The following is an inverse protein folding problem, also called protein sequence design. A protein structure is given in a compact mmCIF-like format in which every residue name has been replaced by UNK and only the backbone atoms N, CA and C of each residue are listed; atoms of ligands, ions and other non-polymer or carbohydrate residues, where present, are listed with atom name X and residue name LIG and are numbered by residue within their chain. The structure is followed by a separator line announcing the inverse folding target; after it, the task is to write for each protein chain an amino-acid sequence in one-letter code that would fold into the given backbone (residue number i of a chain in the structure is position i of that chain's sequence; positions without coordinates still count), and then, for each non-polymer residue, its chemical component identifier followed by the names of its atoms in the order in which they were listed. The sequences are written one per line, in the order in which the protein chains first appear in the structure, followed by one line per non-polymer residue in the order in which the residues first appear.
data_IF_691152341717
#
_entry.id   IF_691152341717
#
_cell.length_a   1.000
_cell.length_b   1.000
_cell.length_c   1.000
_cell.angle_alpha   90.00
_cell.angle_beta   90.00
_cell.angle_gamma   90.00
#
_symmetry.space_group_name_H-M   'P 1'
#
loop_
_entity.id
_entity.type
_entity.pdbx_description
1 polymer ?
#
# COMPACT_ATOMS: atom_id res chain seq x y z
N UNK A 1 23.83 23.80 -26.79
CA UNK A 1 24.01 23.96 -25.68
C UNK A 1 23.43 23.75 -25.18
N UNK A 2 23.21 22.50 -24.59
CA UNK A 2 22.71 21.73 -23.98
C UNK A 2 23.68 20.90 -22.65
N UNK A 3 22.62 21.59 -22.05
CA UNK A 3 23.23 20.75 -20.31
C UNK A 3 22.37 19.53 -19.85
N UNK A 4 22.57 18.29 -20.41
CA UNK A 4 21.44 17.12 -20.27
C UNK A 4 22.09 16.66 -19.21
N UNK A 5 21.19 17.05 -17.90
CA UNK A 5 20.70 16.94 -16.60
C UNK A 5 21.06 14.94 -16.63
N UNK A 6 22.18 14.36 -16.43
CA UNK A 6 22.05 13.32 -16.01
C UNK A 6 21.06 12.95 -14.39
N UNK A 7 20.30 11.67 -14.67
CA UNK A 7 19.92 11.56 -13.51
C UNK A 7 19.96 10.10 -13.03
N UNK A 8 20.62 9.26 -12.56
CA UNK A 8 21.42 7.46 -12.31
C UNK A 8 20.54 6.74 -12.28
N UNK A 9 20.47 5.71 -13.25
CA UNK A 9 19.66 4.74 -13.29
C UNK A 9 19.71 3.56 -12.27
N UNK A 10 19.56 3.90 -11.24
CA UNK A 10 19.57 3.21 -9.56
C UNK A 10 18.51 2.69 -9.07
N UNK A 11 17.40 3.07 -9.90
CA UNK A 11 15.98 2.67 -8.97
C UNK A 11 15.27 1.60 -9.82
N UNK A 12 15.41 1.39 -11.19
CA UNK A 12 14.02 0.82 -12.04
C UNK A 12 14.14 -0.54 -11.55
N UNK A 13 14.85 -1.48 -10.41
CA UNK A 13 14.70 -2.94 -10.88
C UNK A 13 14.21 -3.77 -9.37
N UNK A 14 12.40 -3.27 -8.89
CA UNK A 14 11.87 -4.56 -8.73
C UNK A 14 10.66 -4.18 -9.08
N UNK A 15 10.05 -5.24 -9.46
CA UNK A 15 8.79 -5.88 -9.95
C UNK A 15 8.80 -6.25 -11.73
N UNK A 16 8.63 -7.49 -11.81
CA UNK A 16 8.16 -7.99 -13.09
C UNK A 16 9.61 -8.84 -13.92
N UNK A 17 9.75 -10.06 -13.89
CA UNK A 17 8.91 -11.08 -14.76
C UNK A 17 8.99 -12.38 -13.89
N UNK A 18 7.49 -12.88 -13.90
CA UNK A 18 7.31 -14.45 -14.03
C UNK A 18 8.69 -14.84 -14.76
N UNK A 19 9.89 -15.56 -13.97
CA UNK A 19 10.78 -16.35 -14.74
C UNK A 19 10.54 -17.49 -13.58
N UNK A 20 11.26 -19.17 -14.49
CA UNK A 20 11.43 -19.85 -13.54
C UNK A 20 12.42 -19.43 -12.43
N UNK A 21 12.04 -19.38 -11.29
CA UNK A 21 12.40 -18.95 -9.88
C UNK A 21 13.70 -19.84 -10.01
N UNK A 22 14.45 -20.44 -10.62
CA UNK A 22 15.39 -21.30 -10.45
C UNK A 22 16.53 -20.91 -9.65
N UNK A 23 17.46 -19.62 -10.50
CA UNK A 23 18.27 -19.25 -10.23
C UNK A 23 18.40 -17.68 -10.26
N UNK A 24 18.85 -16.64 -9.32
CA UNK A 24 18.74 -15.34 -9.84
C UNK A 24 20.38 -15.19 -10.13
N UNK A 25 21.47 -16.33 -9.92
CA UNK A 25 22.56 -15.87 -9.64
C UNK A 25 23.25 -17.16 -9.84
N UNK A 26 24.46 -17.19 -10.63
CA UNK A 26 25.27 -18.70 -10.80
C UNK A 26 25.57 -19.66 -9.41
N UNK A 27 25.23 -19.47 -8.52
CA UNK A 27 25.42 -19.70 -6.98
C UNK A 27 24.27 -20.93 -7.27
N UNK A 28 22.82 -20.41 -7.82
CA UNK A 28 21.50 -21.24 -7.77
C UNK A 28 20.70 -21.14 -6.44
N UNK A 29 21.39 -19.87 -5.80
CA UNK A 29 20.37 -19.61 -4.29
C UNK A 29 19.66 -18.58 -4.81
N UNK A 30 17.87 -18.77 -3.94
CA UNK A 30 17.29 -18.11 -4.28
C UNK A 30 17.23 -16.87 -3.39
N UNK A 31 18.11 -16.71 -2.62
CA UNK A 31 18.58 -15.49 -1.79
C UNK A 31 18.32 -14.29 -2.58
N UNK A 32 17.33 -13.34 -2.66
CA UNK A 32 17.32 -11.80 -3.46
C UNK A 32 18.08 -10.76 -2.67
N UNK A 33 18.66 -10.84 -1.84
CA UNK A 33 19.17 -9.64 -0.93
C UNK A 33 21.03 -9.94 -1.20
N UNK A 34 21.41 -8.17 -1.54
CA UNK A 34 22.56 -7.91 -2.17
C UNK A 34 22.75 -8.37 -3.07
N UNK A 35 21.82 -7.77 -4.62
CA UNK A 35 22.19 -8.29 -5.82
C UNK A 35 22.70 -6.94 -6.13
N UNK A 36 23.64 -7.71 -7.68
CA UNK A 36 24.23 -6.53 -8.68
C UNK A 36 24.26 -6.92 -10.04
N UNK A 37 23.52 -5.94 -10.76
CA UNK A 37 22.92 -6.39 -12.00
C UNK A 37 24.11 -6.27 -13.04
N UNK A 38 24.36 -7.21 -14.31
CA UNK A 38 25.10 -6.69 -14.84
C UNK A 38 24.80 -5.83 -16.19
N UNK A 39 25.65 -5.21 -16.37
CA UNK A 39 25.78 -3.89 -17.55
C UNK A 39 25.48 -4.35 -18.68
N UNK A 40 25.07 -5.52 -19.31
CA UNK A 40 24.92 -5.87 -20.91
C UNK A 40 23.30 -6.35 -20.75
N UNK A 41 22.52 -5.59 -21.97
CA UNK A 41 21.01 -5.43 -21.53
C UNK A 41 20.68 -7.12 -21.86
N UNK A 42 21.56 -7.98 -22.31
CA UNK A 42 21.18 -9.27 -22.85
C UNK A 42 21.48 -10.11 -22.01
N UNK A 43 21.90 -10.09 -20.71
CA UNK A 43 22.45 -10.94 -20.18
C UNK A 43 21.46 -12.12 -19.80
N UNK A 44 22.08 -13.22 -20.19
CA UNK A 44 20.95 -14.42 -19.35
C UNK A 44 20.68 -14.22 -18.28
N UNK A 45 21.37 -14.36 -17.44
CA UNK A 45 21.78 -14.48 -15.99
C UNK A 45 20.84 -13.13 -15.28
N UNK A 46 21.13 -12.28 -16.02
CA UNK A 46 20.71 -10.62 -15.28
C UNK A 46 21.55 -10.44 -13.92
N UNK A 47 21.50 -11.23 -13.02
CA UNK A 47 21.06 -10.72 -11.25
C UNK A 47 22.49 -11.69 -11.18
N UNK A 48 23.39 -11.65 -10.25
CA UNK A 48 24.38 -11.88 -8.70
C UNK A 48 24.36 -11.47 -7.66
N UNK A 49 24.61 -12.13 -6.44
CA UNK A 49 25.04 -11.91 -5.31
C UNK A 49 26.37 -11.25 -5.53
N UNK A 50 26.35 -10.01 -4.60
CA UNK A 50 27.60 -9.17 -4.64
C UNK A 50 28.73 -9.92 -4.18
N UNK A 51 28.68 -10.85 -3.20
CA UNK A 51 29.19 -12.18 -3.31
C UNK A 51 29.97 -12.79 -4.10
N UNK A 52 28.94 -13.43 -4.71
CA UNK A 52 29.06 -14.07 -6.01
C UNK A 52 30.20 -13.36 -7.18
N UNK A 53 29.44 -11.97 -7.39
CA UNK A 53 30.15 -11.26 -8.51
C UNK A 53 31.88 -10.60 -8.26
N UNK A 54 31.98 -11.00 -6.66
CA UNK A 54 33.14 -10.61 -6.41
C UNK A 54 33.47 -9.20 -5.39
N UNK A 55 34.03 -8.77 -4.54
CA UNK A 55 33.96 -7.57 -4.07
C UNK A 55 34.37 -6.25 -4.92
N UNK A 56 33.72 -5.39 -5.42
CA UNK A 56 33.48 -4.50 -6.25
C UNK A 56 33.71 -2.73 -5.69
N UNK A 57 34.39 -2.11 -5.78
CA UNK A 57 33.56 -0.82 -5.33
C UNK A 57 32.37 -0.15 -6.22
N UNK A 58 31.44 0.34 -5.40
CA UNK A 58 30.17 0.87 -5.37
C UNK A 58 29.66 1.39 -6.96
N UNK A 59 30.56 2.00 -7.16
CA UNK A 59 30.51 3.13 -8.39
C UNK A 59 30.50 3.15 -9.66
N UNK A 60 31.03 1.56 -10.59
CA UNK A 60 31.09 1.07 -11.51
C UNK A 60 30.59 -0.03 -12.86
N UNK A 61 30.32 0.49 -13.27
CA UNK A 61 29.27 -0.39 -14.47
C UNK A 61 29.99 -1.84 -14.41
N UNK A 62 28.81 -3.02 -13.64
CA UNK A 62 29.54 -4.15 -13.52
C UNK A 62 29.26 -5.27 -14.67
N UNK A 63 30.10 -5.77 -15.23
CA UNK A 63 29.85 -6.66 -16.19
C UNK A 63 30.04 -8.19 -15.74
N UNK A 64 29.21 -9.31 -15.47
CA UNK A 64 29.03 -10.79 -15.30
C UNK A 64 30.33 -11.17 -15.80
N UNK A 65 30.93 -12.62 -15.23
CA UNK A 65 31.49 -13.19 -15.79
C UNK A 65 30.98 -14.12 -17.47
N UNK A 66 29.77 -14.49 -17.03
CA UNK A 66 29.42 -15.03 -18.61
C UNK A 66 29.30 -14.21 -19.65
N UNK A 67 29.11 -12.47 -19.26
CA UNK A 67 28.77 -11.78 -20.46
C UNK A 67 30.46 -11.05 -20.59
N UNK A 68 31.67 -11.56 -19.80
CA UNK A 68 33.05 -10.80 -20.05
C UNK A 68 33.88 -12.61 -21.31
N UNK A 69 32.76 -13.44 -21.51
CA UNK A 69 33.25 -14.41 -21.71
C UNK A 69 34.67 -14.95 -20.66
N UNK A 70 34.65 -14.82 -19.77
CA UNK A 70 35.52 -15.36 -18.74
C UNK A 70 34.92 -16.42 -18.14
N UNK A 71 35.81 -17.87 -18.02
CA UNK A 71 35.17 -19.04 -17.53
C UNK A 71 35.09 -18.43 -16.25
N UNK A 72 34.10 -19.06 -15.38
CA UNK A 72 33.65 -18.92 -14.06
C UNK A 72 34.91 -19.38 -13.33
N UNK A 73 35.79 -18.89 -12.53
CA UNK A 73 36.39 -19.52 -11.61
C UNK A 73 36.00 -20.96 -10.56
N UNK A 74 35.52 -21.58 -11.47
CA UNK A 74 34.63 -23.01 -10.83
C UNK A 74 35.81 -23.53 -10.42
N UNK A 75 36.92 -23.60 -10.67
CA UNK A 75 38.37 -24.27 -9.97
C UNK A 75 39.08 -23.79 -8.63
N UNK A 76 38.31 -22.58 -8.45
CA UNK A 76 38.63 -22.30 -6.52
C UNK A 76 37.69 -22.31 -5.73
N UNK A 77 36.59 -22.72 -6.17
CA UNK A 77 35.20 -23.00 -5.71
C UNK A 77 35.70 -24.52 -4.82
N UNK A 78 36.06 -25.02 -4.06
CA UNK A 78 36.01 -26.23 -3.39
C UNK A 78 34.81 -26.22 -2.42
N UNK A 79 34.48 -27.14 -2.34
CA UNK A 79 33.10 -28.11 -1.69
C UNK A 79 33.21 -27.45 -0.41
N UNK A 80 33.90 -27.53 0.46
CA UNK A 80 34.74 -26.62 1.33
C UNK A 80 33.96 -25.15 1.79
N UNK A 81 34.09 -24.31 0.55
CA UNK A 81 33.35 -23.13 0.89
C UNK A 81 31.44 -22.82 1.05
N UNK A 82 30.64 -24.16 0.15
CA UNK A 82 29.57 -24.49 -0.11
C UNK A 82 29.15 -24.71 1.00
N UNK A 83 29.65 -25.81 1.77
CA UNK A 83 29.49 -26.25 2.72
C UNK A 83 29.84 -25.37 4.05
N UNK A 84 30.98 -24.56 3.98
CA UNK A 84 31.21 -23.32 5.06
C UNK A 84 30.15 -22.48 5.18
N UNK A 85 29.41 -21.91 3.78
CA UNK A 85 28.62 -21.28 3.85
C UNK A 85 27.22 -21.21 4.08
N UNK A 86 26.67 -22.72 3.90
CA UNK A 86 25.20 -23.38 4.29
C UNK A 86 26.19 -23.74 5.91
N UNK A 87 26.36 -24.35 6.51
CA UNK A 87 26.84 -24.38 7.73
C UNK A 87 26.88 -23.07 8.79
N UNK A 88 27.23 -21.52 8.00
CA UNK A 88 27.10 -20.31 8.47
C UNK A 88 26.11 -20.10 8.78
N UNK A 89 25.23 -19.77 7.74
CA UNK A 89 23.34 -19.83 8.06
C UNK A 89 22.88 -20.54 8.72
N UNK A 90 23.13 -21.60 9.00
CA UNK A 90 22.55 -22.63 10.10
C UNK A 90 23.19 -21.92 11.74
N UNK A 91 24.46 -21.66 11.65
CA UNK A 91 24.99 -20.85 13.06
C UNK A 91 24.87 -19.26 13.46
N UNK A 92 25.02 -18.91 11.94
CA UNK A 92 24.37 -17.22 12.40
C UNK A 92 22.83 -16.80 12.23
N UNK A 93 22.06 -17.80 12.43
CA UNK A 93 20.65 -17.10 12.72
C UNK A 93 19.89 -16.51 14.00
N UNK A 94 21.21 -16.33 14.49
CA UNK A 94 20.70 -14.97 15.52
C UNK A 94 20.97 -13.78 15.26
N UNK A 95 21.23 -12.94 14.25
CA UNK A 95 20.88 -11.75 14.05
C UNK A 95 19.57 -11.60 13.85
N UNK A 96 19.00 -11.48 14.55
CA UNK A 96 17.53 -10.97 14.48
C UNK A 96 17.08 -9.56 13.14
N UNK A 97 16.54 -10.67 12.18
CA UNK A 97 15.50 -10.13 11.53
C UNK A 97 14.68 -9.35 12.25
N UNK A 98 15.17 -8.22 11.95
CA UNK A 98 13.46 -6.71 12.65
C UNK A 98 11.99 -6.95 11.23
N UNK A 99 12.01 -8.17 11.84
CA UNK A 99 10.31 -8.16 10.97
C UNK A 99 9.78 -7.72 12.54
N UNK A 100 9.27 -6.96 12.29
CA UNK A 100 8.20 -6.53 13.07
C UNK A 100 6.85 -7.41 13.62
N UNK A 101 7.74 -7.72 14.37
CA UNK A 101 6.14 -9.05 14.92
C UNK A 101 5.51 -8.20 16.05
N UNK A 102 4.84 -7.63 14.40
CA UNK A 102 3.31 -7.22 15.09
C UNK A 102 3.06 -8.40 15.35
N UNK A 103 2.80 -7.90 16.71
CA UNK A 103 1.74 -9.04 17.57
C UNK A 103 0.18 -9.13 16.43
N UNK A 104 0.31 -10.22 15.41
CA UNK A 104 -0.68 -9.98 14.30
C UNK A 104 -1.44 -10.43 15.58
N UNK A 105 -3.58 -9.84 15.76
CA UNK A 105 -4.29 -10.52 16.89
C UNK A 105 -5.12 -11.57 16.15
N UNK A 106 -4.38 -13.13 16.84
CA UNK A 106 -4.34 -14.54 16.22
C UNK A 106 -5.74 -14.69 16.76
N UNK A 107 -6.04 -15.90 16.37
CA UNK A 107 -7.78 -16.62 16.63
C UNK A 107 -7.80 -16.84 17.74
N UNK A 108 -6.36 -17.17 18.56
CA UNK A 108 -6.70 -17.29 19.86
C UNK A 108 -6.69 -16.52 20.77
N UNK A 109 -6.30 -15.02 20.82
CA UNK A 109 -6.51 -14.24 21.10
C UNK A 109 -7.72 -13.79 20.58
N UNK A 110 -8.27 -13.82 19.70
CA UNK A 110 -9.84 -13.43 19.74
C UNK A 110 -10.88 -14.34 20.72
N UNK A 111 -10.87 -15.69 20.63
CA UNK A 111 -11.52 -16.40 20.92
C UNK A 111 -11.39 -16.21 22.93
N UNK A 112 -9.58 -15.90 23.38
CA UNK A 112 -9.83 -15.17 24.55
C UNK A 112 -10.66 -14.02 24.44
N UNK A 113 -10.93 -13.32 23.81
CA UNK A 113 -11.49 -12.03 24.13
C UNK A 113 -12.83 -11.85 23.23
N UNK A 114 -13.62 -12.65 22.86
CA UNK A 114 -14.62 -13.23 22.47
C UNK A 114 -15.75 -12.15 22.47
N UNK A 115 -16.13 -12.54 24.47
CA UNK A 115 -17.46 -12.09 24.86
C UNK A 115 -17.13 -10.11 24.83
N UNK A 116 -15.80 -9.75 25.00
CA UNK A 116 -15.72 -8.29 25.16
C UNK A 116 -15.86 -8.29 23.64
N UNK A 117 -15.79 -8.60 22.91
CA UNK A 117 -15.92 -8.27 21.03
C UNK A 117 -17.16 -8.61 21.23
N UNK A 118 -18.38 -9.22 21.55
CA UNK A 118 -19.53 -9.86 21.47
C UNK A 118 -20.28 -8.18 21.90
N UNK A 119 -20.04 -7.89 23.01
CA UNK A 119 -20.46 -7.19 23.87
C UNK A 119 -20.10 -5.76 23.42
N UNK A 120 -19.01 -5.11 23.10
CA UNK A 120 -18.70 -3.74 21.76
C UNK A 120 -19.55 -3.69 20.74
N UNK A 121 -20.00 -5.22 20.22
CA UNK A 121 -20.49 -5.25 18.95
C UNK A 121 -22.15 -4.88 19.62
N UNK A 122 -22.78 -5.60 20.28
CA UNK A 122 -23.80 -5.18 21.03
C UNK A 122 -23.85 -3.58 21.00
N UNK A 123 -23.17 -3.05 22.08
CA UNK A 123 -23.24 -2.03 22.44
C UNK A 123 -23.24 -0.59 21.19
N UNK A 124 -22.30 -1.18 20.50
CA UNK A 124 -22.55 -0.22 18.62
C UNK A 124 -23.50 -0.31 18.82
N UNK A 125 -24.53 -1.51 18.61
CA UNK A 125 -25.91 -1.57 18.05
C UNK A 125 -27.22 -0.66 19.52
N UNK A 126 -26.79 -0.62 20.31
CA UNK A 126 -27.49 0.16 21.51
C UNK A 126 -27.63 1.45 20.76
N UNK A 127 -26.52 2.15 20.01
CA UNK A 127 -25.85 3.59 19.57
C UNK A 127 -26.95 3.15 18.34
N UNK A 128 -26.68 2.70 17.60
CA UNK A 128 -27.48 2.70 16.44
C UNK A 128 -28.79 3.23 15.54
N UNK A 129 -28.68 4.08 14.99
CA UNK A 129 -30.27 5.35 14.42
C UNK A 129 -31.11 4.11 14.32
N UNK A 130 -30.90 3.05 13.32
CA UNK A 130 -31.96 1.96 13.28
C UNK A 130 -32.70 1.25 14.65
N UNK A 131 -32.03 1.08 15.49
CA UNK A 131 -32.80 0.80 16.72
C UNK A 131 -32.91 1.72 17.19
N UNK A 132 -33.47 2.93 17.29
CA UNK A 132 -33.90 3.74 18.01
C UNK A 132 -35.16 4.14 16.77
N UNK A 133 -35.32 3.91 15.95
CA UNK A 133 -36.96 3.92 14.77
C UNK A 133 -37.97 2.79 15.83
N UNK A 134 -37.35 1.57 16.25
CA UNK A 134 -38.03 0.60 16.87
C UNK A 134 -37.96 0.35 18.52
N UNK A 135 -38.42 0.99 19.34
CA UNK A 135 -38.51 1.22 20.94
C UNK A 135 -38.58 -0.80 21.67
N UNK A 136 -38.99 -1.46 20.74
CA UNK A 136 -38.73 -2.86 20.95
C UNK A 136 -37.83 -3.54 20.94
N UNK A 137 -37.38 -3.01 19.69
CA UNK A 137 -35.57 -3.80 19.45
C UNK A 137 -34.34 -3.02 20.47
N UNK A 138 -34.53 -1.50 20.25
CA UNK A 138 -34.21 -0.86 21.50
C UNK A 138 -34.05 -1.17 22.82
N UNK A 139 -35.27 -1.78 23.24
CA UNK A 139 -35.06 -2.40 24.20
C UNK A 139 -34.45 -3.72 24.68
N UNK A 140 -34.53 -4.41 23.76
CA UNK A 140 -34.20 -6.07 23.27
C UNK A 140 -32.64 -6.02 23.63
N UNK A 141 -32.19 -5.06 22.56
CA UNK A 141 -30.40 -5.31 22.19
C UNK A 141 -29.99 -4.59 24.09
N UNK A 142 -30.90 -3.68 24.39
CA UNK A 142 -30.23 -3.02 25.60
C UNK A 142 -30.22 -4.14 26.80
N UNK A 143 -31.37 -4.83 26.84
CA UNK A 143 -31.11 -6.53 27.67
C UNK A 143 -30.37 -7.43 27.41
N UNK A 144 -29.71 -7.50 25.68
CA UNK A 144 -28.84 -8.46 25.38
C UNK A 144 -27.41 -7.76 25.98
N UNK A 145 -27.44 -6.42 25.71
CA UNK A 145 -25.93 -5.81 26.47
C UNK A 145 -26.08 -5.81 28.02
N UNK A 146 -26.74 -5.74 28.65
CA UNK A 146 -27.44 -5.61 30.27
C UNK A 146 -26.85 -7.17 30.80
N UNK A 147 -27.79 -8.34 30.01
CA UNK A 147 -27.42 -9.62 30.62
C UNK A 147 -25.71 -10.22 30.12
N UNK A 148 -25.34 -9.35 28.82
CA UNK A 148 -23.93 -9.76 29.04
C UNK A 148 -23.15 -9.45 29.80
N UNK A 149 -23.08 -8.01 30.10
CA UNK A 149 -22.56 -7.81 31.20
C UNK A 149 -22.46 -8.37 32.50
N UNK A 150 -23.47 -9.10 32.77
CA UNK A 150 -23.51 -9.83 34.02
C UNK A 150 -22.57 -10.65 34.49
N UNK A 151 -21.97 -10.41 35.61
CA UNK A 151 -20.82 -11.23 35.79
C UNK A 151 -21.27 -12.67 35.95
N UNK A 152 -22.36 -13.20 36.46
CA UNK A 152 -22.30 -14.40 36.43
C UNK A 152 -22.04 -15.15 35.17
N UNK A 153 -23.44 -14.75 34.25
CA UNK A 153 -23.42 -15.17 32.91
C UNK A 153 -21.89 -14.61 31.91
N UNK A 154 -21.10 -14.01 32.49
CA UNK A 154 -19.69 -14.13 31.35
C UNK A 154 -19.01 -14.77 32.45
N UNK A 155 -19.13 -15.66 33.16
CA UNK A 155 -18.34 -16.84 33.88
C UNK A 155 -18.58 -18.23 33.11
N UNK A 156 -20.29 -18.17 32.86
CA UNK A 156 -20.50 -19.48 32.44
C UNK A 156 -19.65 -20.33 31.32
N UNK A 157 -19.01 -20.86 31.23
CA UNK A 157 -18.71 -22.13 30.40
C UNK A 157 -18.93 -21.40 29.08
N UNK A 158 -20.56 -22.13 29.38
CA UNK A 158 -21.50 -22.37 28.14
C UNK A 158 -21.31 -21.27 27.37
N UNK A 159 -21.36 -20.00 27.87
CA UNK A 159 -21.65 -18.53 27.17
C UNK A 159 -20.08 -18.25 26.54
N UNK A 160 -19.12 -18.94 27.57
CA UNK A 160 -17.75 -18.52 27.06
C UNK A 160 -17.83 -19.40 25.58
N UNK A 161 -17.88 -20.66 25.60
CA UNK A 161 -17.79 -21.14 24.25
C UNK A 161 -18.81 -21.29 23.25
N UNK A 162 -20.07 -20.50 23.42
CA UNK A 162 -20.70 -20.03 21.98
C UNK A 162 -20.00 -19.24 21.83
N UNK A 163 -19.88 -18.07 22.28
CA UNK A 163 -18.95 -16.32 21.97
C UNK A 163 -17.88 -17.36 21.06
N UNK A 164 -16.77 -18.23 21.91
CA UNK A 164 -15.72 -18.60 21.03
C UNK A 164 -16.08 -19.13 19.43
N UNK A 165 -17.36 -20.26 19.50
CA UNK A 165 -17.59 -20.51 18.22
C UNK A 165 -17.89 -19.43 17.54
N UNK A 166 -18.73 -18.58 17.87
CA UNK A 166 -19.16 -17.48 16.58
C UNK A 166 -17.79 -17.31 16.07
N UNK A 167 -16.70 -16.66 17.21
CA UNK A 167 -15.39 -15.69 16.72
C UNK A 167 -14.76 -16.73 15.61
N UNK A 168 -15.01 -18.15 16.21
CA UNK A 168 -14.18 -19.48 14.71
C UNK A 168 -14.63 -19.24 13.50
N UNK A 169 -16.32 -19.63 14.00
CA UNK A 169 -17.06 -19.31 12.31
C UNK A 169 -16.69 -18.21 11.41
N UNK A 170 -16.25 -17.22 12.04
CA UNK A 170 -16.31 -15.46 11.56
C UNK A 170 -15.07 -15.49 10.92
N UNK A 171 -13.86 -15.60 11.59
CA UNK A 171 -12.29 -15.68 11.41
C UNK A 171 -12.01 -15.93 10.26
N UNK A 172 -12.49 -17.31 9.60
CA UNK A 172 -11.87 -17.48 7.66
C UNK A 172 -12.61 -16.37 6.97
N UNK A 173 -13.47 -15.29 7.33
CA UNK A 173 -13.83 -14.38 6.71
C UNK A 173 -12.64 -13.03 6.85
N UNK A 174 -12.64 -12.97 8.26
CA UNK A 174 -11.40 -12.16 8.43
C UNK A 174 -9.97 -12.66 7.93
N UNK A 175 -9.26 -13.48 7.89
CA UNK A 175 -7.87 -13.94 7.72
C UNK A 175 -7.99 -14.21 5.66
N UNK A 176 -9.62 -14.20 5.22
CA UNK A 176 -9.51 -14.72 3.93
C UNK A 176 -9.07 -12.93 3.34
N UNK A 177 -7.84 -12.93 3.01
CA UNK A 177 -7.18 -11.67 2.36
C UNK A 177 -6.22 -12.09 1.30
N UNK A 178 -6.44 -12.68 -0.17
CA UNK A 178 -4.87 -12.71 -0.72
C UNK A 178 -4.29 -11.42 -0.78
N UNK A 179 -3.16 -11.13 0.01
CA UNK A 179 -2.26 -10.06 0.33
C UNK A 179 -1.59 -9.40 -1.08
N UNK A 180 -2.00 -10.43 -1.71
CA UNK A 180 -1.70 -10.37 -3.65
C UNK A 180 -2.84 -9.97 -4.48
N UNK A 181 -4.18 -9.65 -3.81
CA UNK A 181 -5.53 -9.15 -4.83
C UNK A 181 -5.37 -7.87 -4.23
N UNK A 182 -6.48 -7.12 -5.06
CA UNK A 182 -6.90 -6.01 -4.91
C UNK A 182 -7.60 -5.20 -3.82
N UNK A 183 -7.34 -4.71 -3.63
CA UNK A 183 -8.57 -4.50 -2.24
C UNK A 183 -10.03 -4.55 -2.33
N UNK A 184 -10.16 -4.36 -3.36
CA UNK A 184 -11.80 -4.73 -3.69
C UNK A 184 -12.39 -5.79 -3.88
N UNK A 185 -11.28 -7.09 -4.41
CA UNK A 185 -11.65 -7.94 -4.70
C UNK A 185 -11.08 -8.87 -3.88
N UNK A 186 -10.11 -8.56 -2.28
CA UNK A 186 -10.14 -8.62 -1.23
C UNK A 186 -11.12 -8.62 -0.34
N UNK A 187 -11.55 -7.56 -0.71
CA UNK A 187 -13.14 -6.85 0.00
C UNK A 187 -14.28 -8.02 -0.11
N UNK A 188 -14.77 -8.54 -1.68
CA UNK A 188 -15.76 -8.98 -2.39
C UNK A 188 -15.66 -10.46 -1.67
N UNK A 189 -14.01 -11.18 -1.78
CA UNK A 189 -13.96 -12.22 -1.17
C UNK A 189 -14.36 -12.75 0.01
N UNK A 190 -14.01 -11.44 1.17
CA UNK A 190 -14.38 -11.54 2.65
C UNK A 190 -15.63 -11.03 2.91
N UNK A 191 -16.52 -10.40 2.00
CA UNK A 191 -17.81 -9.94 1.87
C UNK A 191 -19.00 -11.25 1.87
N UNK A 192 -18.02 -11.93 0.69
CA UNK A 192 -19.02 -13.17 -0.04
C UNK A 192 -19.04 -14.53 1.24
N UNK A 193 -17.62 -14.50 1.68
CA UNK A 193 -17.39 -15.92 2.64
C UNK A 193 -18.34 -15.59 4.11
N UNK A 194 -18.25 -14.32 4.29
CA UNK A 194 -18.73 -13.45 5.78
C UNK A 194 -20.28 -13.81 5.53
N UNK A 195 -21.12 -13.60 4.54
CA UNK A 195 -22.35 -13.82 3.85
C UNK A 195 -22.77 -15.30 3.84
N UNK A 196 -21.78 -16.06 3.25
CA UNK A 196 -22.22 -17.70 3.55
C UNK A 196 -21.56 -17.72 4.86
N UNK A 197 -21.16 -17.70 6.02
CA UNK A 197 -20.69 -17.53 7.51
C UNK A 197 -22.08 -17.00 8.30
N UNK A 198 -22.92 -16.29 7.81
CA UNK A 198 -23.74 -15.40 8.29
C UNK A 198 -25.37 -16.45 8.53
N UNK A 199 -25.63 -17.08 7.28
CA UNK A 199 -26.61 -17.94 6.95
C UNK A 199 -26.49 -19.33 6.89
N UNK A 200 -25.03 -19.42 7.20
CA UNK A 200 -25.32 -20.90 8.32
C UNK A 200 -25.63 -21.57 9.20
N UNK A 201 -26.09 -22.81 8.80
CA UNK A 201 -27.22 -23.31 10.19
C UNK A 201 -26.53 -23.10 11.87
N UNK A 202 -25.08 -23.71 11.44
CA UNK A 202 -24.60 -24.06 12.84
C UNK A 202 -24.24 -21.94 13.31
N UNK A 203 -24.07 -20.91 12.50
CA UNK A 203 -24.09 -19.80 12.93
C UNK A 203 -25.39 -19.18 13.33
N UNK A 204 -26.33 -19.92 13.11
CA UNK A 204 -27.77 -19.17 13.56
C UNK A 204 -28.04 -20.37 14.37
N UNK A 205 -27.39 -21.70 14.93
CA UNK A 205 -27.83 -21.90 16.07
C UNK A 205 -26.91 -21.57 17.08
N UNK A 206 -26.06 -21.55 16.58
CA UNK A 206 -24.75 -20.76 18.37
C UNK A 206 -25.44 -19.41 18.79
N UNK A 207 -26.42 -18.12 17.47
CA UNK A 207 -26.64 -17.04 18.13
C UNK A 207 -27.94 -17.30 18.73
N UNK A 208 -28.83 -18.32 18.26
CA UNK A 208 -30.11 -18.58 19.29
C UNK A 208 -29.78 -19.27 20.70
N UNK A 209 -28.83 -19.87 20.59
CA UNK A 209 -28.76 -20.40 21.99
C UNK A 209 -27.50 -19.30 22.87
N UNK A 210 -27.34 -18.02 22.21
CA UNK A 210 -27.01 -17.54 22.88
C UNK A 210 -27.67 -16.45 23.70
N UNK A 211 -28.59 -15.87 22.51
CA UNK A 211 -29.42 -15.06 23.14
C UNK A 211 -30.89 -15.71 23.78
N UNK A 212 -31.04 -17.23 23.89
CA UNK A 212 -31.60 -17.96 24.73
C UNK A 212 -31.08 -18.11 26.30
N UNK A 213 -29.66 -17.75 26.40
CA UNK A 213 -28.90 -17.65 27.63
C UNK A 213 -28.96 -16.36 28.02
N UNK A 214 -29.08 -14.83 26.92
CA UNK A 214 -29.69 -13.74 27.91
C UNK A 214 -30.83 -13.83 27.63
N UNK A 215 -31.92 -14.58 28.02
CA UNK A 215 -33.16 -14.04 28.24
C UNK A 215 -33.91 -13.25 26.69
N UNK A 216 -33.11 -13.21 25.93
CA UNK A 216 -34.18 -12.90 24.83
C UNK A 216 -34.89 -13.22 23.82
N UNK A 217 -36.24 -12.41 23.83
CA UNK A 217 -37.45 -13.54 23.40
C UNK A 217 -37.15 -14.13 21.83
N UNK A 218 -37.29 -15.19 22.26
CA UNK A 218 -37.37 -16.49 21.04
C UNK A 218 -38.65 -15.47 19.76
N UNK A 219 -38.07 -15.53 18.65
CA UNK A 219 -38.58 -14.97 17.27
C UNK A 219 -38.43 -14.14 16.22
N UNK A 220 -39.36 -13.36 15.35
CA UNK A 220 -38.82 -12.38 14.44
C UNK A 220 -37.41 -11.47 14.89
N UNK A 221 -37.52 -10.93 16.02
CA UNK A 221 -36.56 -10.10 16.45
C UNK A 221 -35.30 -10.69 16.57
N UNK A 222 -35.09 -11.96 17.03
CA UNK A 222 -33.98 -12.67 17.33
C UNK A 222 -33.20 -12.57 15.98
N UNK A 223 -34.06 -13.22 15.32
CA UNK A 223 -33.35 -13.50 13.75
C UNK A 223 -32.91 -11.37 13.38
N UNK A 224 -34.03 -10.73 13.40
CA UNK A 224 -33.19 -9.30 13.35
C UNK A 224 -31.73 -8.75 13.71
N UNK A 225 -32.15 -9.09 14.89
CA UNK A 225 -30.71 -8.53 16.02
C UNK A 225 -29.45 -8.98 15.23
N UNK A 226 -29.38 -10.91 14.92
CA UNK A 226 -28.79 -11.64 14.10
C UNK A 226 -28.25 -10.98 13.28
N UNK A 227 -29.03 -10.00 12.52
CA UNK A 227 -28.68 -9.44 10.92
C UNK A 227 -28.00 -8.20 11.11
N UNK A 228 -28.04 -7.73 12.07
CA UNK A 228 -27.24 -6.45 12.59
C UNK A 228 -26.44 -6.75 13.45
N UNK A 229 -26.30 -7.42 14.01
CA UNK A 229 -25.01 -8.27 15.26
C UNK A 229 -23.75 -8.55 14.72
N UNK A 230 -23.89 -9.11 13.80
CA UNK A 230 -23.16 -10.44 13.02
C UNK A 230 -22.37 -9.17 12.10
N UNK A 231 -22.73 -8.30 11.12
CA UNK A 231 -22.20 -7.29 10.39
C UNK A 231 -21.42 -6.78 11.63
N UNK A 232 -21.91 -5.77 12.92
CA UNK A 232 -20.74 -5.18 13.57
C UNK A 232 -19.84 -6.09 14.21
N UNK A 233 -20.30 -7.52 14.51
CA UNK A 233 -18.80 -8.09 15.01
C UNK A 233 -17.83 -7.92 14.41
N UNK A 234 -18.17 -8.55 12.88
CA UNK A 234 -17.13 -8.65 11.85
C UNK A 234 -16.40 -7.27 11.85
N UNK A 235 -17.27 -6.23 11.90
CA UNK A 235 -15.99 -4.93 11.70
C UNK A 235 -15.29 -4.61 13.09
N UNK A 236 -15.62 -4.88 14.61
CA UNK A 236 -14.96 -5.21 15.30
C UNK A 236 -13.80 -5.92 15.23
N UNK A 237 -14.00 -7.35 15.17
CA UNK A 237 -12.86 -8.29 14.39
C UNK A 237 -11.43 -7.74 13.98
N UNK A 238 -12.20 -6.95 12.35
CA UNK A 238 -11.77 -6.40 11.30
C UNK A 238 -10.48 -5.29 12.32
N UNK A 239 -10.75 -4.42 12.96
CA UNK A 239 -10.57 -3.47 13.51
C UNK A 239 -9.25 -3.52 14.18
N UNK A 240 -9.57 -4.88 15.58
CA UNK A 240 -8.59 -5.27 16.34
C UNK A 240 -7.34 -5.71 15.33
N UNK A 241 -7.93 -7.32 14.27
CA UNK A 241 -6.56 -7.54 13.60
C UNK A 241 -6.15 -6.48 12.55
N UNK A 242 -6.77 -5.54 11.98
CA UNK A 242 -5.83 -4.54 11.48
C UNK A 242 -4.78 -3.86 12.52
N UNK A 243 -5.03 -3.42 13.41
CA UNK A 243 -4.90 -2.91 14.68
C UNK A 243 -4.76 -1.28 13.75
N UNK A 244 -5.92 -1.01 13.29
CA UNK A 244 -6.50 0.16 12.59
C UNK A 244 -5.87 1.48 13.46
N UNK A 245 -5.23 1.87 13.19
CA UNK A 245 -4.27 3.11 14.14
C UNK A 245 -5.34 4.19 14.39
N UNK A 246 -5.92 4.29 15.57
CA UNK A 246 -6.81 4.82 16.43
C UNK A 246 -7.48 5.75 14.97
N UNK A 247 -8.56 5.75 14.61
CA UNK A 247 -9.24 6.29 13.91
C UNK A 247 -8.80 7.66 13.80
N UNK A 248 -7.29 7.78 12.51
CA UNK A 248 -6.89 8.92 12.50
C UNK A 248 -7.73 10.38 12.54
N UNK A 249 -7.77 11.41 13.42
CA UNK A 249 -8.19 12.83 13.48
C UNK A 249 -9.08 12.51 12.42
N UNK A 250 -10.09 13.46 11.78
CA UNK A 250 -10.53 12.89 10.91
C UNK A 250 -10.24 14.07 9.35
N UNK A 251 -9.78 13.22 8.80
CA UNK A 251 -8.85 13.09 7.86
C UNK A 251 -8.39 14.96 7.59
N UNK A 252 -7.69 15.71 7.99
CA UNK A 252 -7.86 17.21 7.68
C UNK A 252 -7.98 17.25 6.05
N UNK A 253 -9.31 17.80 5.92
CA UNK A 253 -9.71 17.49 3.72
C UNK A 253 -8.38 18.63 3.59
N UNK A 254 -7.34 18.52 2.69
CA UNK A 254 -6.57 19.00 1.99
C UNK A 254 -7.46 19.31 0.48
N UNK A 255 -8.07 20.67 0.26
CA UNK A 255 -8.96 20.81 -1.13
C UNK A 255 -7.13 21.04 -1.77
N UNK A 256 -7.25 20.89 -2.90
CA UNK A 256 -6.73 21.22 -4.20
C UNK A 256 -7.27 22.58 -4.85
N UNK A 257 -6.70 23.66 -5.17
CA UNK A 257 -7.01 24.94 -5.47
C UNK A 257 -7.33 24.76 -7.12
N UNK A 258 -7.72 25.27 -8.08
CA UNK A 258 -7.72 24.95 -9.43
C UNK A 258 -6.54 25.14 -10.01
N UNK A 259 -5.60 26.03 -9.45
CA UNK A 259 -3.93 25.83 -10.66
C UNK A 259 -3.44 24.53 -9.74
N UNK A 260 -3.66 24.11 -8.93
CA UNK A 260 -2.73 22.83 -8.27
C UNK A 260 -3.67 21.60 -9.22
N UNK A 261 -4.77 21.68 -9.39
CA UNK A 261 -5.49 20.61 -10.09
C UNK A 261 -5.44 20.84 -11.68
N UNK A 262 -5.07 21.68 -12.37
CA UNK A 262 -4.23 21.96 -13.24
C UNK A 262 -3.18 21.14 -13.81
N UNK A 263 -1.92 21.80 -13.11
CA UNK A 263 -0.72 21.17 -12.40
C UNK A 263 -0.53 19.21 -12.46
N UNK A 264 -1.86 18.98 -11.98
CA UNK A 264 -2.63 17.54 -10.90
C UNK A 264 -2.29 17.12 -12.76
N UNK A 265 -3.54 17.35 -13.39
CA UNK A 265 -3.54 16.64 -14.73
C UNK A 265 -2.26 16.42 -15.65
N UNK A 266 -1.76 17.43 -15.66
CA UNK A 266 -0.65 17.22 -16.37
C UNK A 266 0.61 16.65 -16.03
N UNK A 267 0.68 16.64 -14.70
CA UNK A 267 1.51 15.31 -13.75
C UNK A 267 1.16 14.07 -14.66
N UNK A 268 -0.43 14.04 -14.12
CA UNK A 268 -0.74 12.52 -14.74
C UNK A 268 -0.38 12.03 -15.79
N UNK A 269 -0.64 13.24 -17.28
CA UNK A 269 -0.41 12.98 -18.53
C UNK A 269 0.93 12.56 -18.56
N UNK A 270 1.93 13.15 -17.88
CA UNK A 270 3.41 12.81 -18.00
C UNK A 270 3.84 11.55 -17.04
N UNK A 271 3.08 10.72 -16.28
CA UNK A 271 3.13 9.42 -15.07
C UNK A 271 2.39 8.49 -16.35
N UNK A 272 1.29 8.55 -17.29
CA UNK A 272 0.83 7.90 -18.16
C UNK A 272 1.95 7.96 -19.02
N UNK A 273 2.22 8.57 -19.74
CA UNK A 273 3.41 8.45 -21.10
C UNK A 273 4.76 7.75 -20.69
N UNK A 274 5.42 8.41 -19.53
CA UNK A 274 6.65 7.60 -18.68
C UNK A 274 6.07 5.92 -18.62
N UNK A 275 5.54 5.41 -18.10
CA UNK A 275 4.61 4.26 -17.97
C UNK A 275 4.39 3.60 -19.34
N UNK A 276 3.56 3.85 -20.00
CA UNK A 276 3.20 3.83 -21.73
C UNK A 276 4.62 3.36 -22.63
N UNK A 277 5.56 4.45 -21.96
CA UNK A 277 6.90 3.89 -22.65
C UNK A 277 7.87 3.03 -22.02
N UNK A 278 7.74 2.81 -21.06
CA UNK A 278 8.49 1.66 -20.27
C UNK A 278 8.04 0.39 -20.40
N UNK A 279 6.77 0.40 -20.37
CA UNK A 279 6.16 -0.78 -20.69
C UNK A 279 6.35 -1.28 -22.53
N UNK A 280 6.27 -0.55 -23.21
CA UNK A 280 6.74 -0.39 -24.50
C UNK A 280 8.02 -0.79 -25.31
N UNK A 281 8.96 -0.95 -24.10
CA UNK A 281 10.70 -0.98 -24.16
C UNK A 281 10.63 -3.05 -24.08
N UNK A 282 9.58 -3.67 -23.85
CA UNK A 282 9.80 -4.55 -23.62
C UNK A 282 8.80 -5.49 -24.42
N UNK A 283 8.72 -5.26 -25.81
CA UNK A 283 7.70 -5.91 -26.73
C UNK A 283 7.64 -7.23 -26.97
N UNK A 284 8.56 -8.49 -25.94
CA UNK A 284 8.79 -9.91 -26.19
C UNK A 284 7.83 -10.53 -25.11
N UNK A 285 7.23 -9.38 -23.96
CA UNK A 285 6.69 -9.70 -22.49
C UNK A 285 5.08 -9.19 -22.81
N UNK A 286 4.18 -10.23 -22.84
CA UNK A 286 3.13 -10.28 -22.86
C UNK A 286 2.07 -9.24 -21.91
N UNK A 287 2.64 -9.54 -20.95
CA UNK A 287 1.80 -8.91 -19.90
C UNK A 287 2.32 -7.19 -19.76
N UNK A 288 3.95 -6.96 -20.12
CA UNK A 288 3.90 -5.49 -20.63
C UNK A 288 2.95 -5.03 -22.02
N UNK A 289 2.48 -6.17 -22.84
CA UNK A 289 1.99 -5.27 -23.76
C UNK A 289 0.89 -5.17 -23.21
N UNK A 290 0.04 -6.10 -22.94
CA UNK A 290 -1.43 -5.37 -21.84
C UNK A 290 -1.44 -4.56 -21.50
N UNK A 291 -0.27 -3.92 -20.18
CA UNK A 291 -0.24 -3.03 -19.51
C UNK A 291 0.17 -1.92 -20.37
N UNK A 292 0.68 -1.70 -21.51
CA UNK A 292 0.90 -0.23 -22.34
C UNK A 292 -0.64 -0.12 -23.39
N UNK A 293 -1.17 -1.19 -23.55
CA UNK A 293 -2.82 -1.25 -24.33
C UNK A 293 -3.53 -0.54 -23.12
N UNK A 294 -3.56 -0.69 -21.66
CA UNK A 294 -4.40 -0.61 -20.91
C UNK A 294 -3.84 1.03 -20.30
N UNK A 295 -2.82 1.25 -20.31
CA UNK A 295 -2.29 3.04 -20.01
C UNK A 295 -2.46 3.83 -21.27
N UNK A 296 -2.33 3.22 -22.59
CA UNK A 296 -2.78 3.84 -23.96
C UNK A 296 -3.73 3.92 -23.87
N UNK A 297 -4.92 3.30 -23.43
CA UNK A 297 -6.75 3.44 -23.37
C UNK A 297 -6.62 5.01 -22.44
N UNK A 298 -5.80 5.13 -21.23
CA UNK A 298 -5.97 6.43 -20.80
C UNK A 298 -5.97 7.68 -21.50
N UNK A 299 -5.19 7.63 -22.62
CA UNK A 299 -5.52 8.81 -23.38
C UNK A 299 -7.11 9.31 -23.54
N UNK A 300 -7.15 10.96 -23.61
CA UNK A 300 -8.84 11.15 -24.01
C UNK A 300 -8.65 11.06 -25.50
N UNK A 301 -10.12 10.30 -25.60
CA UNK A 301 -10.80 9.94 -26.63
C UNK A 301 -11.03 11.32 -27.43
N UNK A 302 -10.70 11.59 -28.89
CA UNK A 302 -10.66 12.38 -29.56
C UNK A 302 -12.38 12.94 -29.80
N UNK A 303 -13.45 12.74 -29.29
CA UNK A 303 -14.58 12.93 -29.85
C UNK A 303 -15.31 13.57 -29.49
N UNK A 304 -15.33 14.23 -27.73
CA UNK A 304 -16.27 15.23 -27.19
C UNK A 304 -15.86 16.17 -26.31
N UNK A 305 -15.54 17.44 -27.10
CA UNK A 305 -15.71 18.84 -26.50
C UNK A 305 -16.86 18.78 -25.82
N UNK A 306 -17.59 18.05 -24.99
CA UNK A 306 -18.46 18.72 -23.97
C UNK A 306 -18.33 19.54 -23.12
N UNK A 307 -18.51 20.27 -22.71
CA UNK A 307 -17.87 21.21 -21.11
C UNK A 307 -18.68 20.56 -20.15
N UNK A 308 -17.92 19.52 -19.31
CA UNK A 308 -17.86 19.12 -18.12
C UNK A 308 -17.35 19.59 -16.71
N UNK A 309 -18.06 19.68 -15.87
CA UNK A 309 -17.50 19.98 -14.46
C UNK A 309 -16.21 20.18 -14.04
N UNK A 310 -15.23 19.29 -14.88
CA UNK A 310 -14.09 19.09 -15.10
C UNK A 310 -13.18 20.07 -16.19
N UNK A 311 -13.82 20.43 -17.30
CA UNK A 311 -13.68 20.99 -18.08
C UNK A 311 -12.22 22.20 -17.20
N UNK A 312 -12.31 22.48 -16.85
CA UNK A 312 -11.87 23.80 -15.95
C UNK A 312 -9.79 23.14 -16.01
N UNK A 313 -9.81 21.76 -15.84
CA UNK A 313 -8.50 21.17 -15.17
C UNK A 313 -8.05 20.93 -16.85
N UNK A 314 -8.36 21.37 -17.86
CA UNK A 314 -7.71 20.95 -19.12
C UNK A 314 -7.03 22.27 -19.63
N UNK A 315 -7.30 23.54 -18.89
CA UNK A 315 -7.14 24.96 -20.29
C UNK A 315 -5.74 24.72 -19.84
N UNK A 316 -4.83 25.02 -18.97
CA UNK A 316 -3.31 25.05 -18.83
C UNK A 316 -2.38 23.44 -19.81
N UNK A 317 -2.98 22.21 -20.09
CA UNK A 317 -2.62 21.11 -20.37
C UNK A 317 -2.68 21.69 -21.96
N UNK A 318 -3.95 22.40 -22.30
CA UNK A 318 -4.57 22.73 -23.28
C UNK A 318 -3.22 23.97 -24.17
N UNK A 319 -3.10 24.99 -23.31
CA UNK A 319 -2.16 26.22 -23.36
C UNK A 319 -0.82 25.34 -23.81
N UNK A 320 -0.36 24.66 -23.00
CA UNK A 320 1.16 24.25 -23.55
C UNK A 320 1.30 23.09 -23.98
N UNK A 321 0.28 22.54 -24.32
CA UNK A 321 0.37 21.25 -25.62
C UNK A 321 0.80 21.79 -27.20
N UNK A 322 1.79 21.43 -27.60
CA UNK A 322 2.58 21.89 -28.60
C UNK A 322 2.93 20.16 -29.25
N UNK A 323 1.63 19.44 -29.02
CA UNK A 323 1.57 18.05 -30.02
C UNK A 323 2.71 16.96 -29.10
N UNK A 324 3.42 17.28 -28.28
CA UNK A 324 3.86 16.54 -27.79
C UNK A 324 3.43 16.13 -25.69
N UNK A 325 2.30 16.69 -25.19
CA UNK A 325 1.87 16.54 -23.97
C UNK A 325 1.00 15.48 -24.15
N UNK A 326 1.12 14.45 -23.23
CA UNK A 326 -0.10 13.50 -23.12
C UNK A 326 -1.18 13.85 -22.58
N UNK A 327 -2.13 13.69 -22.98
CA UNK A 327 -3.74 14.42 -22.63
C UNK A 327 -4.56 12.96 -21.92
N UNK A 328 -5.38 13.28 -20.71
CA UNK A 328 -5.87 12.13 -20.04
C UNK A 328 -7.09 12.18 -20.12
N UNK A 329 -7.72 11.52 -19.91
CA UNK A 329 -9.04 11.27 -19.28
C UNK A 329 -9.69 12.07 -18.00
N UNK A 330 -11.01 12.21 -17.71
CA UNK A 330 -11.34 12.70 -16.66
C UNK A 330 -11.24 11.80 -15.79
N UNK A 331 -11.44 10.40 -15.89
CA UNK A 331 -11.50 9.09 -14.53
C UNK A 331 -9.67 8.89 -14.09
N UNK A 332 -8.95 9.10 -15.26
CA UNK A 332 -7.77 8.69 -15.34
C UNK A 332 -7.07 10.28 -13.58
N UNK A 333 -7.49 11.86 -14.22
CA UNK A 333 -7.40 12.33 -13.01
C UNK A 333 -7.93 12.48 -11.88
N UNK A 334 -9.21 12.06 -11.90
CA UNK A 334 -9.74 12.02 -10.43
C UNK A 334 -9.35 10.35 -9.72
N UNK A 335 -8.35 9.69 -10.39
CA UNK A 335 -7.57 8.59 -9.62
C UNK A 335 -6.38 9.64 -9.58
N UNK A 336 -5.84 9.79 -10.14
CA UNK A 336 -4.59 10.60 -9.55
C UNK A 336 -4.75 12.03 -8.54
N UNK A 337 -6.03 12.57 -8.47
CA UNK A 337 -5.98 13.65 -7.44
C UNK A 337 -6.92 12.59 -6.46
N UNK A 338 -6.91 11.33 -6.09
CA UNK A 338 -7.13 10.73 -4.82
C UNK A 338 -5.89 10.12 -4.72
N UNK A 339 -4.80 9.92 -5.59
CA UNK A 339 -3.46 9.42 -4.50
C UNK A 339 -3.34 10.84 -4.07
N UNK A 340 -2.44 12.50 -4.71
CA UNK A 340 -2.60 13.60 -4.36
C UNK A 340 -3.06 13.86 -3.03
N UNK A 341 -4.43 13.56 -2.48
CA UNK A 341 -4.84 13.83 -1.58
C UNK A 341 -3.78 12.78 -0.25
N UNK A 342 -3.84 11.95 -0.55
CA UNK A 342 -3.23 10.75 0.19
C UNK A 342 -1.70 11.58 0.35
N UNK A 343 -0.97 11.69 -0.18
CA UNK A 343 0.25 11.71 -0.19
C UNK A 343 0.32 13.32 0.44
N UNK A 344 -0.38 14.61 0.20
CA UNK A 344 -0.97 15.74 1.37
C UNK A 344 -0.59 15.71 2.78
N UNK A 345 -1.09 14.38 2.89
CA UNK A 345 -1.01 14.43 4.35
C UNK A 345 -0.26 13.63 4.89
N UNK A 346 0.89 13.41 4.09
CA UNK A 346 2.46 13.43 5.05
C UNK A 346 3.54 14.22 4.42
N UNK A 347 3.04 14.49 2.88
CA UNK A 347 3.95 15.70 2.27
C UNK A 347 3.38 16.98 2.61
N UNK A 348 3.51 17.58 4.19
CA UNK A 348 2.83 19.24 3.75
C UNK A 348 4.04 20.02 4.78
N UNK A 349 3.92 21.24 4.61
CA UNK A 349 4.87 22.00 5.42
C UNK A 349 4.90 21.73 6.50
N UNK A 350 4.01 22.11 7.02
CA UNK A 350 4.16 21.90 9.02
C UNK A 350 4.83 21.24 9.57
N UNK A 351 4.99 19.04 8.68
CA UNK A 351 6.08 18.61 9.42
C UNK A 351 7.15 18.35 8.46
N UNK A 352 8.09 19.92 9.25
CA UNK A 352 9.54 19.44 9.15
C UNK A 352 10.55 18.33 8.87
N UNK A 353 9.84 17.38 9.89
CA UNK A 353 10.46 15.80 9.68
C UNK A 353 10.84 15.32 7.90
N UNK A 354 11.75 15.42 7.45
CA UNK A 354 12.04 14.51 6.12
C UNK A 354 11.81 12.93 6.23
N UNK A 355 11.45 12.35 7.74
CA UNK A 355 11.93 11.44 7.80
C UNK A 355 10.40 10.26 7.35
N UNK A 356 9.39 10.86 6.70
CA UNK A 356 8.39 10.45 5.66
C UNK A 356 9.26 9.44 4.76
N UNK A 357 9.50 8.22 4.62
CA UNK A 357 9.86 6.93 3.95
C UNK A 357 8.99 7.20 2.57
N UNK A 358 9.62 6.20 1.32
CA UNK A 358 9.27 5.87 0.25
C UNK A 358 7.92 5.17 0.07
N UNK A 359 8.56 4.05 1.25
CA UNK A 359 7.49 2.82 1.77
C UNK A 359 6.31 2.93 2.74
N UNK A 360 6.38 3.82 3.45
CA UNK A 360 5.33 4.75 4.08
C UNK A 360 4.03 5.45 3.24
N UNK A 361 4.38 5.68 2.11
CA UNK A 361 3.64 6.58 1.13
C UNK A 361 2.93 5.40 0.04
N UNK A 362 3.88 4.20 -0.15
CA UNK A 362 3.26 3.36 -0.91
C UNK A 362 2.50 2.79 -0.19
N UNK A 363 2.75 2.49 0.89
CA UNK A 363 1.80 1.72 1.87
C UNK A 363 0.68 2.19 1.42
N UNK A 364 0.28 3.18 2.51
CA UNK A 364 -0.88 4.47 2.58
C UNK A 364 -1.44 4.28 1.56
N UNK A 365 -0.75 4.90 0.05
CA UNK A 365 -1.54 4.91 -1.25
C UNK A 365 -2.35 3.62 -1.75
N UNK A 366 -1.45 2.89 -1.21
CA UNK A 366 -2.11 1.40 -1.88
C UNK A 366 -2.90 0.72 -0.67
N UNK A 367 -3.21 1.04 0.08
CA UNK A 367 -4.27 0.61 1.39
C UNK A 367 -5.90 1.76 1.14
N UNK A 368 -5.45 2.43 0.62
CA UNK A 368 -7.19 3.70 0.37
C UNK A 368 -7.91 3.36 -0.44
N UNK A 369 -8.85 3.14 0.29
CA UNK A 369 -9.78 2.44 -0.59
C UNK A 369 -10.47 3.34 -1.67
N UNK A 370 -10.38 4.67 -1.97
CA UNK A 370 -10.94 5.61 -2.77
C UNK A 370 -9.91 5.33 -4.22
N UNK A 371 -8.76 5.12 -3.85
CA UNK A 371 -7.53 5.26 -4.67
C UNK A 371 -7.66 3.74 -5.70
N UNK A 372 -8.24 2.39 -4.86
CA UNK A 372 -8.39 1.40 -4.88
C UNK A 372 -9.65 1.14 -5.95
N UNK A 373 -10.48 1.65 -5.87
CA UNK A 373 -11.64 1.57 -6.50
C UNK A 373 -11.65 3.03 -7.76
N UNK A 374 -10.87 3.73 -7.82
CA UNK A 374 -10.61 4.41 -8.84
C UNK A 374 -9.62 3.94 -9.75
N UNK A 375 -8.78 3.51 -9.11
CA UNK A 375 -7.91 2.35 -10.17
C UNK A 375 -9.04 1.13 -10.78
N UNK A 376 -9.96 0.72 -10.16
CA UNK A 376 -10.49 -0.16 -10.58
C UNK A 376 -11.69 -0.28 -11.51
N UNK A 377 -11.94 0.90 -11.41
CA UNK A 377 -13.14 1.70 -12.42
C UNK A 377 -12.45 1.55 -13.99
N UNK A 378 -10.90 2.49 -13.75
CA UNK A 378 -10.33 2.45 -14.74
C UNK A 378 -10.02 1.88 -15.78
N UNK A 379 -9.77 0.33 -14.76
CA UNK A 379 -9.28 -1.17 -15.41
C UNK A 379 -10.22 -2.29 -15.62
N UNK A 380 -11.92 -1.77 -15.21
CA UNK A 380 -12.77 -2.30 -15.32
C UNK A 380 -12.69 -3.42 -16.18
N UNK A 381 -12.65 -3.61 -17.66
CA UNK A 381 -12.56 -4.07 -18.81
C UNK A 381 -11.76 -5.06 -19.02
N UNK A 382 -10.82 -5.30 -17.73
CA UNK A 382 -9.81 -6.25 -17.64
C UNK A 382 -9.91 -7.42 -15.90
N UNK A 383 -10.18 -9.07 -16.15
CA UNK A 383 -10.24 -9.80 -15.21
C UNK A 383 -9.06 -10.02 -14.24
N UNK A 384 -7.98 -9.53 -14.45
CA UNK A 384 -6.24 -10.32 -14.30
C UNK A 384 -6.47 -9.29 -12.95
N UNK A 385 -6.61 -9.63 -11.69
CA UNK A 385 -6.68 -9.29 -10.92
C UNK A 385 -4.91 -8.75 -10.52
N UNK A 386 -4.29 -10.13 -10.60
CA UNK A 386 -2.65 -9.63 -10.70
C UNK A 386 -2.25 -8.74 -11.32
N UNK A 387 -2.44 -8.81 -12.72
CA UNK A 387 -1.65 -7.70 -13.85
C UNK A 387 -2.30 -6.08 -13.02
N UNK A 388 -3.33 -6.19 -12.76
CA UNK A 388 -3.84 -4.75 -12.25
C UNK A 388 -3.38 -4.06 -10.85
N UNK A 389 -3.22 -5.19 -10.18
CA UNK A 389 -1.93 -4.63 -9.17
C UNK A 389 -0.90 -4.79 -9.35
N UNK A 390 -0.06 -5.62 -10.04
CA UNK A 390 1.26 -4.58 -10.79
C UNK A 390 0.89 -3.56 -11.60
N UNK A 391 0.21 -3.33 -12.10
CA UNK A 391 -0.06 -2.00 -12.58
C UNK A 391 -0.32 -0.70 -11.99
N UNK A 392 -1.06 -1.01 -10.35
CA UNK A 392 -1.31 0.08 -9.78
C UNK A 392 0.00 0.38 -9.26
N UNK A 393 0.67 -0.32 -8.82
CA UNK A 393 2.15 -0.33 -7.76
C UNK A 393 3.37 0.50 -8.73
N UNK A 394 3.44 0.01 -10.06
CA UNK A 394 4.44 0.88 -10.82
C UNK A 394 3.60 2.45 -11.07
N UNK A 395 2.36 2.44 -10.85
CA UNK A 395 1.34 3.97 -10.99
C UNK A 395 1.83 4.45 -9.57
N UNK A 396 1.86 4.24 -8.65
CA UNK A 396 2.06 4.23 -7.20
C UNK A 396 3.48 4.72 -7.13
N UNK A 397 4.17 3.90 -7.14
CA UNK A 397 6.10 4.17 -6.94
C UNK A 397 5.88 5.12 -7.86
N UNK A 398 5.81 5.61 -9.38
CA UNK A 398 6.38 6.30 -10.32
C UNK A 398 5.68 7.89 -9.91
N UNK A 399 3.95 7.69 -9.34
CA UNK A 399 3.79 9.19 -8.60
C UNK A 399 5.02 9.21 -7.33
N UNK A 400 5.11 8.91 -6.24
CA UNK A 400 5.31 9.06 -5.38
C UNK A 400 7.22 9.49 -5.41
N UNK A 401 7.48 8.54 -6.77
CA UNK A 401 8.94 9.23 -7.04
C UNK A 401 8.80 11.01 -7.66
N UNK A 402 7.83 10.99 -8.31
CA UNK A 402 7.94 12.70 -8.31
C UNK A 402 7.02 13.37 -7.89
N UNK A 403 6.39 13.44 -6.73
CA UNK A 403 6.51 13.52 -5.67
C UNK A 403 7.34 14.10 -4.55
N UNK A 404 7.62 13.61 -4.61
CA UNK A 404 9.11 13.32 -2.99
C UNK A 404 10.26 14.05 -3.98
N UNK A 405 10.85 13.82 -4.88
CA UNK A 405 11.64 15.09 -5.57
C UNK A 405 11.16 16.28 -5.49
N UNK A 406 10.07 16.31 -6.47
CA UNK A 406 9.14 17.91 -6.38
C UNK A 406 9.19 18.17 -4.85
N UNK A 407 8.56 17.72 -3.87
CA UNK A 407 8.85 18.39 -2.37
C UNK A 407 10.17 18.35 -2.19
N UNK A 408 10.94 17.29 -2.09
CA UNK A 408 12.56 17.69 -1.55
C UNK A 408 13.18 19.07 -2.41
N UNK A 409 12.64 19.34 -3.53
CA UNK A 409 13.24 20.85 -4.00
C UNK A 409 13.00 21.45 -3.90
N UNK A 410 11.30 21.54 -3.45
CA UNK A 410 10.58 23.13 -2.98
C UNK A 410 10.82 23.04 -1.46
N UNK A 411 11.22 22.26 -0.40
CA UNK A 411 11.37 22.53 0.96
C UNK A 411 13.17 22.88 0.98
N UNK A 412 13.86 22.66 0.11
CA UNK A 412 15.41 22.87 0.08
C UNK A 412 15.21 24.73 -0.55
N UNK A 413 14.71 24.57 -1.19
CA UNK A 413 13.96 26.17 -1.76
C UNK A 413 13.74 27.00 -0.66
N UNK A 414 12.30 26.67 0.32
CA UNK A 414 11.96 27.27 1.27
C UNK A 414 12.96 27.65 2.49
N UNK A 415 14.18 26.40 3.13
CA UNK A 415 14.87 26.60 3.83
C UNK A 415 15.73 27.44 3.03
N UNK A 416 16.18 26.95 1.98
CA UNK A 416 17.56 28.61 1.55
C UNK A 416 17.17 30.05 1.67
N UNK A 417 15.71 30.08 1.54
CA UNK A 417 15.12 31.46 1.59
C UNK A 417 14.84 31.67 2.81
N UNK A 418 14.36 31.05 4.10
CA UNK A 418 14.41 31.42 5.22
C UNK A 418 15.67 31.77 5.73
N UNK A 419 16.88 30.97 5.05
CA UNK A 419 18.19 31.51 5.90
C UNK A 419 19.07 32.08 5.11
N UNK A 420 18.58 32.54 3.88
CA UNK A 420 19.27 33.93 3.55
C UNK A 420 19.45 34.90 4.42
N UNK A 421 18.00 35.35 5.27
CA UNK A 421 18.42 36.16 5.84
C UNK A 421 19.22 36.31 6.89
N UNK A 422 19.89 34.95 7.02
CA UNK A 422 20.96 34.82 8.25
C UNK A 422 22.51 35.01 7.80
N UNK A 423 22.97 34.36 5.83
CA UNK A 423 23.76 34.31 5.84
C UNK A 423 24.12 35.66 4.93
N UNK A 424 23.78 36.64 4.97
CA UNK A 424 23.95 38.04 4.22
C UNK A 424 25.02 38.95 5.01
N UNK A 425 24.60 39.21 6.25
CA UNK A 425 25.79 39.75 7.18
C UNK A 425 27.05 39.43 7.90
N UNK A 426 27.06 38.11 7.83
CA UNK A 426 28.16 37.51 9.13
C UNK A 426 29.74 37.22 8.10
N UNK A 427 29.40 37.02 6.80
CA UNK A 427 30.51 36.99 5.97
C UNK A 427 31.17 37.96 5.06
N UNK A 428 30.64 39.58 5.32
CA UNK A 428 31.35 40.53 5.09
C UNK A 428 32.31 41.22 6.28
N UNK A 429 32.30 40.63 7.39
CA UNK A 429 32.65 41.27 8.75
C UNK A 429 33.90 40.33 8.80
N UNK A 430 34.17 38.80 8.68
CA UNK A 430 35.14 38.22 9.44
C UNK A 430 36.45 38.15 8.21
N UNK A 431 35.92 38.56 6.98
CA UNK A 431 36.84 38.90 5.44
C UNK A 431 37.65 39.84 6.14
N UNK A 432 36.65 41.01 6.70
CA UNK A 432 37.42 42.32 7.11
C UNK A 432 37.99 42.44 7.99
N UNK A 433 38.32 41.50 9.27
CA UNK A 433 38.59 41.66 10.25
C UNK A 433 40.06 40.84 10.22
N UNK A 434 39.91 39.75 9.48
CA UNK A 434 41.29 39.01 8.71
C UNK A 434 42.34 39.56 8.46
N UNK A 435 41.53 40.34 7.24
CA UNK A 435 42.74 41.75 6.29
C UNK A 435 42.75 42.96 7.84
N UNK A 436 42.96 43.18 9.08
CA UNK A 436 43.20 43.77 9.92
C UNK A 436 44.30 43.27 10.76
N UNK A 437 43.85 41.92 10.77
CA UNK A 437 44.83 41.32 11.83
C UNK A 437 46.41 40.56 11.39
N UNK A 438 46.45 40.51 9.58
CA UNK A 438 47.45 40.32 9.12
C UNK A 438 47.95 42.02 8.67
N UNK A 439 47.48 42.98 8.86
CA UNK A 439 48.33 44.56 9.24
C UNK A 439 48.43 45.06 10.46
N UNK A 440 48.52 43.72 11.43
CA UNK A 440 49.60 44.57 12.54
C UNK A 440 50.51 43.03 12.77
#
# INVERSE_FOLDING_TARGET
MDDDIFISDAEALELVKEFDLETFCICKSNNSTDLICCSIDDCEINFYHRKCAGELPVNEEWTCFTCRGIQHPQTLYSSELHEKCVQKEQTNGKKTKRTYAYNDFSLEDAQADAINMIELSIKHLTEDSAMKLNPEFGKTVTLCHSNLKNPKLRSMELVKNICSNIITEIWPSIVTSNEKALLNSRLEDKTALFHKIRSAPSMILNMKELFKVLEVPNGAMTMFILQFLLPKLFQVLIKKRTKETPTAEPEKMFNLDRTEEQVLRYTAGYVCRKLSRHFKRYPRNDTAKICAEIVDSFHKSPVTRSYNFLSYTKIWVDLINRVGVYEINDDVFIFFRRMELVVRQYLNDSDTSLSVSKYILEKEIMNNSLVNIGFNELVQSYDNDQLKLILLCKFVSCWIDLRMNAFSKAYMYSKKRNNSSLSRKTKKSMRKELNKENKK
#
